data_IF_190510888458
#
_entry.id   IF_190510888458
#
_cell.length_a   1.000
_cell.length_b   1.000
_cell.length_c   1.000
_cell.angle_alpha   90.00
_cell.angle_beta   90.00
_cell.angle_gamma   90.00
#
_symmetry.space_group_name_H-M   'P 1'
#
loop_
_entity.id
_entity.type
_entity.pdbx_description
1 polymer ?
#
# COMPACT_ATOMS: atom_id res chain seq x y z
N UNK A 1 5.37 17.56 26.39
CA UNK A 1 3.83 17.19 25.99
C UNK A 1 5.18 16.55 24.60
N UNK A 2 4.53 15.62 24.02
CA UNK A 2 5.05 14.89 22.94
C UNK A 2 4.32 15.11 21.91
N UNK A 3 4.59 15.13 20.81
CA UNK A 3 3.86 15.77 19.45
C UNK A 3 3.99 14.04 18.33
N UNK A 4 2.73 13.50 18.71
CA UNK A 4 2.38 12.46 18.39
C UNK A 4 2.45 13.13 16.52
N UNK A 5 3.52 12.50 15.33
CA UNK A 5 3.29 12.74 14.56
C UNK A 5 2.35 11.78 13.29
N UNK A 6 1.68 11.75 13.23
CA UNK A 6 0.40 10.90 12.40
C UNK A 6 1.11 9.93 11.44
N UNK A 7 1.41 8.69 11.21
CA UNK A 7 2.22 8.17 10.16
C UNK A 7 1.47 7.58 9.04
N UNK A 8 2.11 8.23 7.42
CA UNK A 8 1.53 8.70 6.29
C UNK A 8 1.43 7.19 5.72
N UNK A 9 0.39 7.15 5.22
CA UNK A 9 0.32 5.80 4.06
C UNK A 9 -1.01 6.19 2.75
N UNK A 10 0.36 5.74 2.10
CA UNK A 10 -0.09 5.99 0.17
C UNK A 10 -0.51 4.84 0.31
N UNK A 11 -2.38 5.34 -0.57
CA UNK A 11 -2.93 4.04 -0.45
C UNK A 11 -3.18 4.30 -2.30
N UNK A 12 -2.68 3.11 -2.94
CA UNK A 12 -2.78 3.29 -4.92
C UNK A 12 -3.66 2.04 -5.19
N UNK A 13 -5.21 3.10 -5.30
CA UNK A 13 -6.46 2.53 -5.64
C UNK A 13 -7.38 3.20 -6.87
N UNK A 14 -7.56 2.84 -8.06
CA UNK A 14 -7.95 3.42 -9.25
C UNK A 14 -9.31 3.16 -8.80
N UNK A 15 -10.04 2.51 -8.18
CA UNK A 15 -11.99 2.05 -7.87
C UNK A 15 -11.84 3.22 -6.98
N UNK A 16 -12.85 4.28 -7.20
CA UNK A 16 -13.34 5.43 -6.17
C UNK A 16 -13.86 5.17 -4.90
N UNK A 17 -14.16 3.99 -4.50
CA UNK A 17 -15.38 3.41 -3.59
C UNK A 17 -14.03 2.80 -2.84
N UNK A 18 -13.09 1.73 -3.43
CA UNK A 18 -12.44 1.07 -2.66
C UNK A 18 -11.11 2.01 -2.37
N UNK A 19 -10.90 3.00 -2.59
CA UNK A 19 -9.75 4.02 -2.47
C UNK A 19 -10.35 4.63 -1.44
N UNK A 20 -11.60 4.74 -1.23
CA UNK A 20 -12.06 5.73 0.03
C UNK A 20 -12.29 4.77 1.22
N UNK A 21 -12.92 3.63 1.08
CA UNK A 21 -13.17 2.29 2.04
C UNK A 21 -11.71 2.29 3.07
N UNK A 22 -10.64 1.95 1.86
CA UNK A 22 -9.30 1.76 2.43
C UNK A 22 -8.70 2.81 3.24
N UNK A 23 -9.01 3.88 2.47
CA UNK A 23 -8.45 5.58 4.06
C UNK A 23 -9.24 5.71 4.42
N UNK A 24 -10.86 5.28 4.84
CA UNK A 24 -11.36 5.74 6.20
C UNK A 24 -10.91 4.39 6.90
N UNK A 25 -10.44 3.36 6.46
CA UNK A 25 -10.61 2.00 7.94
C UNK A 25 -8.51 2.55 8.11
N UNK A 26 -8.56 3.62 7.08
CA UNK A 26 -6.84 3.47 8.36
C UNK A 26 -6.64 5.49 8.91
N UNK A 27 -7.70 6.08 8.49
CA UNK A 27 -7.96 6.91 9.37
C UNK A 27 -8.22 6.72 10.24
N UNK A 28 -9.47 5.97 10.61
CA UNK A 28 -9.93 5.05 11.75
C UNK A 28 -8.77 4.99 12.68
N UNK A 29 -7.90 4.14 12.04
CA UNK A 29 -6.70 3.42 12.74
C UNK A 29 -5.33 4.63 13.23
N UNK A 30 -5.57 5.76 12.98
CA UNK A 30 -5.04 7.06 13.35
C UNK A 30 -3.68 7.53 12.35
N UNK A 31 -3.78 6.58 10.85
CA UNK A 31 -3.23 6.96 10.32
C UNK A 31 -3.59 8.28 8.67
N UNK A 32 -2.42 9.02 8.94
CA UNK A 32 -2.97 9.85 7.84
C UNK A 32 -2.75 9.60 6.02
N UNK A 33 -3.30 10.05 5.23
CA UNK A 33 -3.81 9.28 4.01
C UNK A 33 -3.54 9.68 2.89
N UNK A 34 -2.70 9.54 1.94
CA UNK A 34 -2.49 10.30 0.62
C UNK A 34 -2.63 9.05 -0.26
N UNK A 35 -4.05 9.12 -1.17
CA UNK A 35 -4.18 8.59 -2.61
C UNK A 35 -3.10 8.48 -3.70
N UNK A 36 -3.00 7.35 -4.40
CA UNK A 36 -2.42 7.53 -5.93
C UNK A 36 -3.58 7.20 -6.98
N UNK A 37 -4.05 7.03 -8.15
CA UNK A 37 -4.72 6.16 -8.55
C UNK A 37 -4.31 5.92 -9.63
N UNK A 38 -3.15 6.04 -10.03
CA UNK A 38 -2.23 5.26 -10.65
C UNK A 38 -1.02 4.51 -10.23
N UNK A 39 -0.14 3.61 -10.74
CA UNK A 39 1.32 3.12 -10.13
C UNK A 39 2.24 4.14 -10.51
N UNK A 40 2.26 4.79 -11.60
CA UNK A 40 3.05 6.07 -12.18
C UNK A 40 2.84 7.29 -10.55
N UNK A 41 1.65 7.69 -10.71
CA UNK A 41 1.43 8.53 -9.65
C UNK A 41 2.21 8.07 -8.60
N UNK A 42 2.00 7.12 -7.85
CA UNK A 42 2.16 6.42 -6.72
C UNK A 42 3.96 6.40 -6.29
N UNK A 43 4.35 6.01 -7.92
CA UNK A 43 5.78 6.15 -7.51
C UNK A 43 6.39 7.86 -7.58
N UNK A 44 5.88 8.75 -7.96
CA UNK A 44 6.15 9.88 -8.17
C UNK A 44 5.74 10.33 -6.28
N UNK A 45 4.85 10.00 -5.95
CA UNK A 45 4.58 10.46 -4.49
C UNK A 45 5.24 9.52 -3.31
N UNK A 46 5.58 8.95 -3.68
CA UNK A 46 6.49 7.70 -2.78
C UNK A 46 8.02 8.44 -2.71
N UNK A 47 8.01 8.80 -3.62
CA UNK A 47 9.81 9.75 -3.82
C UNK A 47 9.55 11.24 -3.03
N UNK A 48 8.52 11.78 -3.07
CA UNK A 48 8.30 12.98 -3.02
C UNK A 48 7.80 12.89 -1.30
N UNK A 49 7.34 12.62 -0.86
CA UNK A 49 7.14 12.14 0.52
C UNK A 49 6.96 11.39 1.97
N UNK A 50 7.98 10.20 0.80
CA UNK A 50 8.33 9.55 1.84
C UNK A 50 7.62 8.91 2.81
N UNK A 51 6.41 8.36 2.20
CA UNK A 51 5.73 7.72 3.06
C UNK A 51 5.78 6.50 4.19
N UNK A 52 4.98 6.04 5.32
CA UNK A 52 5.99 5.18 6.20
C UNK A 52 5.22 4.27 6.00
N UNK A 53 4.33 3.76 5.14
CA UNK A 53 3.70 2.49 4.27
C UNK A 53 3.24 3.05 2.88
N UNK A 54 3.24 1.80 2.09
CA UNK A 54 2.55 1.71 0.59
C UNK A 54 1.16 0.75 0.98
N UNK A 55 -0.10 0.78 0.69
CA UNK A 55 -1.07 -0.15 0.38
C UNK A 55 -1.24 -0.08 -1.45
N UNK A 56 -0.90 -0.93 -1.79
CA UNK A 56 -1.35 -1.47 -3.31
C UNK A 56 -2.39 -1.93 -3.67
N UNK A 57 -3.06 -1.84 -4.81
CA UNK A 57 -3.84 -2.69 -5.36
C UNK A 57 -2.67 -3.60 -6.35
N UNK A 58 -3.16 -4.75 -6.84
CA UNK A 58 -2.54 -5.48 -8.13
C UNK A 58 -2.95 -4.97 -9.29
N UNK A 59 -4.10 -5.21 -9.73
CA UNK A 59 -5.04 -4.89 -10.53
C UNK A 59 -5.44 -3.18 -11.17
N UNK A 60 -4.73 -2.50 -12.05
CA UNK A 60 -4.96 -1.29 -12.27
C UNK A 60 -4.36 -1.05 -13.66
N UNK A 61 -4.96 -0.19 -14.37
CA UNK A 61 -4.49 0.23 -15.43
C UNK A 61 -3.08 0.65 -15.70
N UNK A 62 -2.44 0.16 -16.88
CA UNK A 62 -0.73 0.71 -17.13
C UNK A 62 -0.04 -0.66 -16.14
N UNK A 63 0.48 0.09 -15.25
CA UNK A 63 1.64 -0.49 -14.82
C UNK A 63 0.61 -1.01 -13.29
N UNK A 64 1.22 -2.48 -13.31
CA UNK A 64 -0.13 -3.49 -12.24
C UNK A 64 0.77 -3.10 -10.69
N UNK A 65 0.15 -3.57 -10.06
CA UNK A 65 0.72 -3.26 -8.42
C UNK A 65 2.19 -4.19 -8.13
N UNK A 66 2.16 -5.07 -8.98
CA UNK A 66 3.39 -6.05 -8.86
C UNK A 66 4.66 -4.97 -9.16
N UNK A 67 4.55 -4.62 -10.78
CA UNK A 67 5.39 -4.00 -10.99
C UNK A 67 5.76 -2.88 -10.30
N UNK A 68 5.06 -1.84 -9.98
CA UNK A 68 5.36 -0.68 -8.98
C UNK A 68 5.87 -1.35 -7.75
N UNK A 69 5.64 -1.98 -7.45
CA UNK A 69 6.45 -3.22 -5.86
C UNK A 69 7.98 -2.93 -6.65
N UNK A 70 8.06 -3.74 -7.95
CA UNK A 70 9.36 -4.30 -8.40
C UNK A 70 9.98 -2.72 -8.13
N UNK A 71 9.70 -1.77 -9.13
CA UNK A 71 10.15 -0.15 -9.01
C UNK A 71 10.24 0.16 -7.85
N UNK A 72 9.90 0.17 -6.79
CA UNK A 72 9.56 0.97 -5.64
C UNK A 72 10.69 0.55 -4.77
N UNK A 73 11.21 -1.08 -4.89
CA UNK A 73 12.63 -1.77 -4.45
C UNK A 73 13.58 -1.83 -5.20
N UNK A 74 13.69 -1.10 -6.51
CA UNK A 74 14.81 -0.48 -7.18
C UNK A 74 15.56 0.30 -6.51
N UNK A 75 14.00 1.68 -6.65
CA UNK A 75 14.84 2.84 -6.51
C UNK A 75 15.41 3.25 -4.65
N UNK A 76 16.97 3.33 -4.80
CA UNK A 76 17.09 4.02 -3.15
C UNK A 76 16.33 4.93 -2.47
N UNK A 77 15.63 5.75 -3.26
CA UNK A 77 14.71 6.47 -2.80
C UNK A 77 13.08 6.14 -1.54
N UNK A 78 13.21 4.54 -2.28
CA UNK A 78 12.01 4.29 -1.66
C UNK A 78 12.19 2.57 -1.24
N UNK A 79 13.28 1.93 -1.41
CA UNK A 79 13.62 0.70 -1.30
C UNK A 79 13.25 0.36 0.21
N UNK A 80 13.07 1.26 1.05
CA UNK A 80 12.92 0.47 2.32
C UNK A 80 11.72 0.99 2.95
N UNK A 81 10.66 1.68 2.14
CA UNK A 81 9.58 1.72 2.22
C UNK A 81 9.07 0.40 2.66
N UNK A 82 7.93 -0.26 3.51
CA UNK A 82 7.00 -1.36 3.62
C UNK A 82 5.82 -1.07 2.45
N UNK A 83 5.84 -2.29 1.72
CA UNK A 83 4.65 -2.53 0.68
C UNK A 83 3.52 -3.48 1.00
N UNK A 84 2.49 -3.50 1.60
CA UNK A 84 1.08 -4.47 1.44
C UNK A 84 0.34 -4.38 0.18
N UNK A 85 0.45 -5.55 -0.14
CA UNK A 85 -0.46 -6.01 -1.20
C UNK A 85 -1.55 -6.22 -0.84
N UNK A 86 -3.12 -5.54 -1.43
CA UNK A 86 -4.28 -5.67 -1.08
C UNK A 86 -5.36 -5.89 -2.26
N UNK A 87 -5.50 -7.00 -2.61
CA UNK A 87 -6.19 -7.36 -3.98
C UNK A 87 -7.52 -8.58 -4.48
N UNK A 88 -8.14 -8.60 -4.87
CA UNK A 88 -8.92 -9.54 -4.82
C UNK A 88 -8.14 -10.75 -5.49
N UNK A 89 -6.88 -10.19 -6.39
CA UNK A 89 -6.05 -12.17 -6.51
C UNK A 89 -5.28 -12.67 -5.49
N UNK A 90 -6.49 -13.94 -5.06
CA UNK A 90 -6.27 -14.52 -3.82
C UNK A 90 -5.59 -15.60 -4.09
N UNK A 91 -5.01 -16.27 -5.47
CA UNK A 91 -4.60 -17.77 -5.41
C UNK A 91 -3.08 -17.72 -4.77
N UNK A 92 -3.00 -18.95 -4.72
CA UNK A 92 -1.36 -18.90 -4.19
C UNK A 92 -0.43 -18.46 -4.82
N UNK A 93 -0.36 -18.45 -5.99
CA UNK A 93 0.42 -17.89 -7.09
C UNK A 93 1.01 -16.54 -7.14
N UNK A 94 -0.54 -16.55 -6.56
CA UNK A 94 -0.14 -14.58 -7.01
C UNK A 94 0.36 -14.23 -5.47
N UNK A 95 0.07 -14.68 -4.31
CA UNK A 95 0.59 -14.23 -2.87
C UNK A 95 2.05 -14.33 -3.36
N UNK A 96 2.22 -15.81 -3.80
CA UNK A 96 4.21 -15.99 -3.92
C UNK A 96 4.31 -15.14 -5.13
N UNK A 97 3.57 -14.29 -6.38
CA UNK A 97 4.44 -13.80 -7.06
C UNK A 97 4.38 -11.79 -6.20
N UNK A 98 3.70 -11.79 -5.45
CA UNK A 98 3.80 -10.47 -5.10
C UNK A 98 4.61 -10.64 -4.14
N UNK A 99 5.01 -11.16 -3.09
CA UNK A 99 6.45 -11.85 -1.93
C UNK A 99 7.55 -11.38 -3.10
N UNK A 100 7.59 -11.94 -3.86
CA UNK A 100 8.93 -12.15 -5.07
C UNK A 100 9.08 -11.10 -5.76
N UNK A 101 7.83 -9.98 -5.61
CA UNK A 101 8.76 -8.39 -5.99
C UNK A 101 8.87 -7.53 -4.94
N UNK A 102 9.06 -7.93 -3.89
CA UNK A 102 8.97 -7.33 -2.59
C UNK A 102 7.98 -6.75 -1.68
N UNK A 103 6.93 -7.03 -2.08
CA UNK A 103 5.93 -7.08 -0.91
C UNK A 103 6.03 -7.71 0.56
N UNK A 104 5.97 -6.71 1.78
CA UNK A 104 5.60 -7.16 2.60
C UNK A 104 4.26 -8.07 3.24
N UNK A 105 3.52 -7.84 2.50
CA UNK A 105 2.04 -8.57 3.35
C UNK A 105 1.48 -8.65 2.08
N UNK A 106 0.53 -9.26 1.91
CA UNK A 106 -0.39 -9.70 0.66
C UNK A 106 -1.59 -10.09 1.76
N UNK A 107 -2.99 -8.99 1.36
CA UNK A 107 -4.02 -9.46 2.01
C UNK A 107 -5.26 -9.64 0.54
N UNK A 108 -6.03 -10.47 1.30
CA UNK A 108 -6.86 -10.73 0.08
C UNK A 108 -8.16 -9.71 0.39
N UNK A 109 -8.77 -9.16 -0.70
CA UNK A 109 -10.26 -8.65 -0.68
C UNK A 109 -11.22 -9.84 -0.88
N UNK A 110 -12.09 -9.77 0.09
CA UNK A 110 -12.66 -9.32 0.90
C UNK A 110 -11.83 -8.59 2.15
N UNK A 111 -11.80 -7.81 2.88
CA UNK A 111 -11.14 -7.81 3.96
C UNK A 111 -12.02 -6.87 5.09
N UNK A 112 -11.28 -7.14 6.43
CA UNK A 112 -11.75 -6.42 7.22
C UNK A 112 -10.94 -5.12 7.91
N UNK A 113 -11.42 -4.17 8.68
CA UNK A 113 -10.48 -3.36 8.47
C UNK A 113 -9.54 -3.52 10.21
N UNK A 114 -9.52 -4.54 10.85
CA UNK A 114 -8.84 -4.97 11.51
C UNK A 114 -7.35 -5.68 10.87
N UNK A 115 -8.18 -6.56 9.86
CA UNK A 115 -6.89 -6.97 9.02
C UNK A 115 -6.16 -5.83 8.39
N UNK A 116 -6.52 -4.89 7.70
CA UNK A 116 -5.75 -3.85 7.34
C UNK A 116 -4.92 -3.12 8.23
N UNK A 117 -5.98 -2.90 9.52
CA UNK A 117 -4.84 -2.02 10.29
C UNK A 117 -3.59 -3.09 11.14
N UNK A 118 -4.01 -4.38 11.26
CA UNK A 118 -2.25 -5.08 12.18
C UNK A 118 -1.56 -5.25 10.71
N UNK A 119 -2.29 -5.50 9.24
CA UNK A 119 -0.75 -5.61 8.28
C UNK A 119 -0.41 -4.34 8.25
N UNK A 120 -0.33 -2.89 8.28
CA UNK A 120 0.39 -1.65 8.33
C UNK A 120 0.68 -1.67 10.24
N UNK A 121 0.62 -2.32 10.65
CA UNK A 121 1.51 -2.07 12.38
C UNK A 121 2.51 -3.39 12.25
N UNK A 122 2.22 -4.71 11.71
CA UNK A 122 3.54 -5.18 11.76
C UNK A 122 4.55 -4.90 10.57
N UNK A 123 4.15 -3.97 9.74
CA UNK A 123 5.52 -3.57 9.09
C UNK A 123 6.17 -1.75 9.53
N UNK A 124 5.77 -1.74 11.38
CA UNK A 124 5.89 -0.50 11.43
C UNK A 124 5.00 0.56 11.05
N UNK A 125 3.92 0.66 10.18
CA UNK A 125 3.00 1.77 10.56
C UNK A 125 2.19 2.21 11.44
#
# INVERSE_FOLDING_TARGET
MSLTLMRTVLVVEDTPSEMELLSHYLREGGYSVVGAVTAKDALNKAIELKPNVIVTDVVMPGMSGFELCRSLKKNPETQKVPIIICTSKGQDIDRLWGMRQGADVYITKPFTREELIRAVQSVGG
#
